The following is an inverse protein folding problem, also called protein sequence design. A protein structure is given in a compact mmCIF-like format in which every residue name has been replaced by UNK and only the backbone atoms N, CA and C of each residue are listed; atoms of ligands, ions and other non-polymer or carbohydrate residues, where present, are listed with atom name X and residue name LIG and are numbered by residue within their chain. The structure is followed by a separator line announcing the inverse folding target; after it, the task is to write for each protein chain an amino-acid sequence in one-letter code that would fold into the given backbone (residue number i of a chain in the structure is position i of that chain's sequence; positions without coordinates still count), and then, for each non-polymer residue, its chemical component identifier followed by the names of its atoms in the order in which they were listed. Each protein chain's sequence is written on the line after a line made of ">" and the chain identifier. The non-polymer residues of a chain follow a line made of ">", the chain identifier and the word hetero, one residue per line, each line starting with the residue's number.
data_IF_556920886728
#
_entry.id   IF_556920886728
#
_cell.length_a   1.000
_cell.length_b   1.000
_cell.length_c   1.000
_cell.angle_alpha   90.00
_cell.angle_beta   90.00
_cell.angle_gamma   90.00
#
_symmetry.space_group_name_H-M   'P 1'
#
loop_
_entity.id
_entity.type
_entity.pdbx_description
1 polymer ?
#
# COMPACT_ATOMS: atom_id res chain seq x y z
N UNK A 1 -7.48 -1.70 -43.45
CA UNK A 1 -8.92 -1.46 -43.01
C UNK A 1 -8.68 -0.70 -41.29
N UNK A 2 -9.03 0.61 -41.17
CA UNK A 2 -8.71 1.30 -39.80
C UNK A 2 -10.10 1.01 -39.04
N UNK A 3 -11.43 1.02 -39.72
CA UNK A 3 -12.28 1.21 -39.01
C UNK A 3 -13.07 -0.40 -38.74
N UNK A 4 -13.78 -0.86 -37.75
CA UNK A 4 -14.62 -1.78 -37.88
C UNK A 4 -15.88 -1.90 -39.06
N UNK A 5 -16.24 -2.93 -39.34
CA UNK A 5 -17.00 -3.21 -40.15
C UNK A 5 -18.11 -4.02 -39.41
N UNK A 6 -19.61 -4.17 -39.86
CA UNK A 6 -20.08 -5.43 -38.93
C UNK A 6 -19.63 -6.39 -39.21
N UNK A 7 -18.80 -7.17 -39.87
CA UNK A 7 -18.01 -8.66 -40.37
C UNK A 7 -16.78 -8.50 -39.65
N UNK A 8 -16.09 -8.10 -39.17
CA UNK A 8 -15.14 -7.50 -39.21
C UNK A 8 -13.69 -6.62 -37.94
N UNK A 9 -13.29 -6.95 -37.05
CA UNK A 9 -12.03 -5.73 -36.54
C UNK A 9 -11.10 -5.33 -37.39
N UNK A 10 -11.44 -3.66 -37.25
CA UNK A 10 -10.31 -3.29 -37.92
C UNK A 10 -8.89 -3.19 -37.43
N UNK A 11 -7.62 -2.43 -37.65
CA UNK A 11 -6.39 -2.41 -37.32
C UNK A 11 -6.05 -2.03 -35.95
N UNK A 12 -6.56 -1.11 -35.58
CA UNK A 12 -6.71 -0.55 -34.44
C UNK A 12 -7.56 -1.17 -33.00
N UNK A 13 -8.26 -1.42 -33.51
CA UNK A 13 -8.78 -3.04 -32.23
C UNK A 13 -7.97 -4.19 -31.77
N UNK A 14 -7.51 -4.78 -32.77
CA UNK A 14 -6.76 -5.53 -33.07
C UNK A 14 -5.15 -5.63 -32.71
N UNK A 15 -4.90 -4.71 -32.74
CA UNK A 15 -3.62 -3.56 -32.06
C UNK A 15 -3.94 -3.28 -30.48
N UNK A 16 -4.55 -3.33 -30.10
CA UNK A 16 -5.03 -2.31 -28.87
C UNK A 16 -5.45 -3.40 -27.99
N UNK A 17 -5.93 -4.27 -28.78
CA UNK A 17 -6.13 -5.89 -28.07
C UNK A 17 -4.97 -6.83 -27.82
N UNK A 18 -4.24 -6.96 -28.79
CA UNK A 18 -2.88 -7.07 -28.31
C UNK A 18 -1.72 -6.62 -27.70
N UNK A 19 -1.64 -5.54 -27.56
CA UNK A 19 -0.88 -4.39 -26.81
C UNK A 19 -1.51 -4.57 -25.63
N UNK A 20 -2.71 -4.77 -24.86
CA UNK A 20 -3.26 -4.54 -23.73
C UNK A 20 -3.01 -6.45 -23.24
N UNK A 21 -3.21 -7.16 -24.11
CA UNK A 21 -2.76 -8.46 -23.64
C UNK A 21 -1.13 -8.71 -23.06
N UNK A 22 -0.66 -7.99 -24.07
CA UNK A 22 1.33 -7.92 -23.72
C UNK A 22 1.09 -7.39 -22.37
N UNK A 23 0.75 -6.45 -21.86
CA UNK A 23 0.73 -5.10 -20.56
C UNK A 23 0.21 -6.68 -19.89
N UNK A 24 -0.66 -6.33 -19.79
CA UNK A 24 -1.30 -7.62 -18.62
C UNK A 24 -0.58 -8.61 -18.31
N UNK A 25 -0.33 -9.36 -19.24
CA UNK A 25 0.48 -10.61 -19.29
C UNK A 25 1.92 -10.13 -18.51
N UNK A 26 2.79 -9.54 -18.95
CA UNK A 26 4.09 -8.50 -18.61
C UNK A 26 3.61 -8.39 -17.15
N UNK A 27 2.65 -7.69 -16.75
CA UNK A 27 2.11 -6.84 -15.46
C UNK A 27 2.22 -8.15 -14.36
N UNK A 28 0.91 -9.31 -14.68
CA UNK A 28 0.82 -10.44 -14.51
C UNK A 28 2.49 -11.32 -13.61
N UNK A 29 3.16 -11.16 -14.79
CA UNK A 29 4.48 -12.16 -14.90
C UNK A 29 5.17 -10.91 -13.67
N UNK A 30 5.31 -10.21 -13.68
CA UNK A 30 6.31 -9.04 -12.59
C UNK A 30 5.50 -9.54 -10.96
N UNK A 31 4.16 -9.40 -10.98
CA UNK A 31 3.55 -9.42 -10.21
C UNK A 31 3.82 -10.65 -9.31
N UNK A 32 3.30 -11.62 -10.01
CA UNK A 32 4.12 -13.44 -9.30
C UNK A 32 5.22 -13.35 -8.80
N UNK A 33 6.07 -13.02 -9.77
CA UNK A 33 7.41 -13.21 -9.37
C UNK A 33 7.98 -12.22 -8.43
N UNK A 34 7.71 -11.22 -8.51
CA UNK A 34 7.28 -10.03 -7.01
C UNK A 34 7.25 -10.69 -5.91
N UNK A 35 6.32 -11.19 -6.19
CA UNK A 35 5.19 -11.91 -4.56
C UNK A 35 5.99 -12.58 -4.19
N UNK A 36 6.36 -13.85 -4.64
CA UNK A 36 7.35 -15.09 -4.23
C UNK A 36 8.64 -14.50 -3.91
N UNK A 37 9.24 -13.65 -3.95
CA UNK A 37 10.84 -13.10 -3.90
C UNK A 37 10.84 -12.44 -2.12
N UNK A 38 11.77 -13.26 -1.64
CA UNK A 38 12.19 -12.98 -0.22
C UNK A 38 12.04 -11.76 0.21
N UNK A 39 11.35 -11.06 1.32
CA UNK A 39 11.49 -9.77 1.39
C UNK A 39 12.32 -9.44 2.84
N UNK A 40 13.92 -9.55 2.26
CA UNK A 40 14.95 -9.63 2.70
C UNK A 40 15.79 -8.47 2.04
N UNK A 41 17.17 -7.93 2.59
CA UNK A 41 17.94 -7.18 1.86
C UNK A 41 18.80 -6.89 0.72
N UNK A 42 19.44 -8.85 0.34
CA UNK A 42 19.64 -9.22 -0.78
C UNK A 42 18.69 -9.02 -2.22
N UNK A 43 17.40 -9.35 -2.06
CA UNK A 43 16.30 -9.15 -2.85
C UNK A 43 15.66 -7.23 -3.09
N UNK A 44 16.29 -6.45 -2.22
CA UNK A 44 15.36 -5.45 -1.99
C UNK A 44 15.43 -4.76 -3.60
N UNK A 45 16.64 -4.13 -4.17
CA UNK A 45 16.79 -3.82 -5.11
C UNK A 45 16.24 -4.71 -6.56
N UNK A 46 15.92 -5.70 -6.00
CA UNK A 46 15.16 -6.42 -7.20
C UNK A 46 14.03 -6.33 -6.98
N UNK A 47 13.46 -6.30 -5.86
CA UNK A 47 11.85 -6.10 -5.22
C UNK A 47 11.71 -4.68 -5.85
N UNK A 48 12.32 -3.46 -6.03
CA UNK A 48 12.36 -2.43 -6.37
C UNK A 48 12.03 -2.19 -7.65
N UNK A 49 12.60 -2.63 -8.35
CA UNK A 49 12.80 -2.73 -9.66
C UNK A 49 11.42 -3.18 -10.27
N UNK A 50 11.30 -4.69 -9.56
CA UNK A 50 10.41 -5.31 -10.33
C UNK A 50 8.80 -4.48 -9.93
N UNK A 51 8.57 -4.25 -8.61
CA UNK A 51 7.18 -3.91 -8.50
C UNK A 51 6.94 -1.92 -8.91
N UNK A 52 8.28 -1.26 -9.38
CA UNK A 52 8.43 -0.28 -9.96
C UNK A 52 7.96 -0.14 -11.51
N UNK A 53 8.75 -1.56 -11.95
CA UNK A 53 8.21 -1.76 -13.20
C UNK A 53 6.48 -2.40 -13.26
N UNK A 54 6.14 -3.09 -12.45
CA UNK A 54 4.78 -3.91 -12.40
C UNK A 54 4.15 -2.67 -12.77
N UNK A 55 4.05 -1.61 -11.72
CA UNK A 55 3.40 -0.29 -11.25
C UNK A 55 3.27 0.54 -12.78
N UNK A 56 4.37 0.88 -13.20
CA UNK A 56 4.52 1.46 -13.97
C UNK A 56 3.54 0.87 -15.68
N UNK A 57 3.97 -0.43 -15.76
CA UNK A 57 3.00 -1.16 -16.71
C UNK A 57 1.82 -1.28 -16.55
N UNK A 58 0.92 -1.43 -15.28
CA UNK A 58 0.13 -1.41 -14.53
C UNK A 58 -0.91 -0.25 -15.87
N UNK A 59 -0.43 0.97 -15.02
CA UNK A 59 -0.46 2.48 -15.41
C UNK A 59 -0.65 2.22 -17.04
N UNK A 60 0.02 2.04 -17.54
CA UNK A 60 0.20 2.25 -18.91
C UNK A 60 -1.00 0.80 -19.65
N UNK A 61 -1.37 0.13 -18.77
CA UNK A 61 -2.22 -1.05 -19.16
C UNK A 61 -3.70 -0.04 -19.02
N UNK A 62 -3.65 0.67 -17.88
CA UNK A 62 -5.21 1.21 -17.48
C UNK A 62 -5.11 2.04 -18.88
N UNK A 63 -4.30 2.90 -19.12
CA UNK A 63 -4.78 3.89 -20.42
C UNK A 63 -4.75 3.81 -21.71
N UNK A 64 -4.09 1.91 -22.13
CA UNK A 64 -4.13 1.53 -22.83
C UNK A 64 -6.04 0.88 -22.81
N UNK A 65 -6.08 0.36 -22.30
CA UNK A 65 -7.39 -0.01 -21.94
C UNK A 65 -8.64 0.89 -21.88
N UNK A 66 -8.18 2.29 -21.58
CA UNK A 66 -9.24 3.06 -21.74
C UNK A 66 -9.73 3.64 -23.50
N UNK A 67 -8.57 3.77 -24.05
CA UNK A 67 -8.31 4.00 -25.14
C UNK A 67 -9.21 2.97 -26.07
N UNK A 68 -8.87 1.95 -25.58
CA UNK A 68 -9.31 0.53 -26.13
C UNK A 68 -10.95 0.71 -26.03
N UNK A 69 -11.48 0.37 -24.79
CA UNK A 69 -12.60 0.77 -24.39
C UNK A 69 -13.52 1.83 -25.28
N UNK A 70 -12.90 2.89 -25.43
CA UNK A 70 -13.51 4.49 -26.15
C UNK A 70 -13.50 4.05 -27.20
N UNK A 71 -12.67 3.38 -27.94
CA UNK A 71 -12.58 2.78 -29.21
C UNK A 71 -13.77 1.70 -29.56
N UNK A 72 -14.09 0.97 -28.92
CA UNK A 72 -14.84 0.15 -28.64
C UNK A 72 -16.17 0.28 -29.13
N UNK A 73 -16.43 1.16 -28.37
CA UNK A 73 -17.62 2.35 -28.16
C UNK A 73 -18.40 3.33 -29.15
N UNK A 74 -17.20 3.28 -30.09
CA UNK A 74 -17.01 4.09 -31.59
C UNK A 74 -17.41 3.57 -32.25
N UNK A 75 -16.90 2.10 -32.44
CA UNK A 75 -17.22 1.13 -33.01
C UNK A 75 -17.99 0.41 -33.63
N UNK A 76 -18.72 -0.35 -34.76
CA UNK A 76 -19.34 -1.07 -34.85
C UNK A 76 -19.04 -2.59 -33.88
N UNK A 77 -19.60 -2.88 -33.26
CA UNK A 77 -19.29 -4.46 -32.96
C UNK A 77 -19.50 -5.72 -34.24
N UNK A 78 -18.67 -6.23 -34.50
CA UNK A 78 -18.80 -7.60 -35.51
C UNK A 78 -19.83 -8.56 -34.95
N UNK A 79 -20.45 -9.12 -35.74
CA UNK A 79 -21.64 -10.26 -35.59
C UNK A 79 -20.45 -10.98 -34.92
N UNK A 80 -21.39 -11.90 -33.98
CA UNK A 80 -20.82 -13.21 -33.48
C UNK A 80 -20.63 -14.33 -34.36
N UNK A 81 -19.88 -15.54 -34.97
CA UNK A 81 -20.21 -16.21 -35.46
C UNK A 81 -20.92 -17.52 -35.37
N UNK A 82 -21.18 -17.96 -34.06
CA UNK A 82 -22.28 -18.43 -34.15
C UNK A 82 -23.39 -18.02 -33.06
N UNK A 83 -24.16 -16.94 -33.51
CA UNK A 83 -25.29 -16.33 -32.92
C UNK A 83 -26.43 -17.38 -31.87
N UNK A 84 -26.77 -18.63 -32.97
CA UNK A 84 -27.70 -19.62 -32.52
C UNK A 84 -27.54 -19.97 -31.12
N UNK A 85 -25.74 -20.12 -31.12
CA UNK A 85 -25.39 -20.64 -29.73
C UNK A 85 -25.78 -19.50 -28.99
N UNK A 86 -26.89 -19.28 -28.08
CA UNK A 86 -27.31 -18.69 -26.99
C UNK A 86 -26.41 -18.62 -25.93
N UNK A 87 -26.11 -20.03 -25.27
CA UNK A 87 -25.34 -20.45 -24.32
C UNK A 87 -23.83 -19.71 -23.94
N UNK A 88 -23.02 -19.90 -25.07
CA UNK A 88 -21.83 -19.58 -25.37
C UNK A 88 -21.49 -18.29 -25.97
N UNK A 89 -22.31 -17.37 -26.24
CA UNK A 89 -22.28 -16.36 -27.03
C UNK A 89 -22.70 -15.22 -25.20
N UNK A 90 -23.49 -15.71 -24.75
CA UNK A 90 -23.99 -15.02 -23.19
C UNK A 90 -22.60 -15.35 -22.01
N UNK A 91 -21.74 -16.35 -22.33
CA UNK A 91 -20.42 -16.56 -21.62
C UNK A 91 -19.51 -15.79 -21.69
N UNK A 92 -19.71 -15.97 -23.72
CA UNK A 92 -17.98 -15.27 -24.10
C UNK A 92 -18.73 -13.62 -23.99
N UNK A 93 -19.68 -12.99 -23.86
CA UNK A 93 -20.27 -11.60 -23.50
C UNK A 93 -19.86 -10.94 -21.61
N UNK A 94 -20.09 -12.65 -21.20
CA UNK A 94 -19.90 -11.67 -19.50
C UNK A 94 -18.80 -11.92 -18.97
N UNK A 95 -17.55 -12.74 -19.80
CA UNK A 95 -16.18 -12.64 -19.57
C UNK A 95 -15.62 -11.42 -20.19
N UNK A 96 -15.92 -11.48 -21.50
CA UNK A 96 -15.60 -9.36 -21.49
C UNK A 96 -15.83 -8.75 -20.94
N UNK A 97 -17.20 -8.69 -20.45
CA UNK A 97 -17.39 -7.29 -19.69
C UNK A 97 -16.81 -7.72 -18.06
N UNK A 98 -16.50 -8.90 -17.51
CA UNK A 98 -15.69 -9.22 -16.45
C UNK A 98 -14.22 -8.63 -16.91
N UNK A 99 -13.72 -8.91 -17.52
CA UNK A 99 -12.29 -8.16 -18.46
C UNK A 99 -12.36 -6.93 -18.55
N UNK A 100 -13.58 -6.11 -19.17
CA UNK A 100 -14.13 -4.85 -18.93
C UNK A 100 -13.42 -4.36 -17.89
N UNK A 101 -14.29 -4.72 -17.34
CA UNK A 101 -14.10 -4.16 -15.39
C UNK A 101 -12.84 -4.67 -14.64
N UNK A 102 -12.21 -5.79 -14.96
CA UNK A 102 -10.61 -6.22 -14.92
C UNK A 102 -9.62 -5.05 -15.33
N UNK A 103 -9.40 -4.59 -16.54
CA UNK A 103 -8.85 -3.54 -16.82
C UNK A 103 -8.89 -2.31 -16.06
N UNK A 104 -10.45 -1.73 -15.59
CA UNK A 104 -9.96 -0.73 -14.88
C UNK A 104 -9.65 -0.62 -13.70
N UNK A 105 -10.75 -1.41 -12.94
CA UNK A 105 -10.67 -1.66 -11.30
C UNK A 105 -9.72 -2.43 -11.05
N UNK A 106 -8.73 -3.08 -11.32
CA UNK A 106 -7.39 -3.12 -10.96
C UNK A 106 -6.56 -2.40 -10.56
N UNK A 107 -5.90 -2.28 -12.36
CA UNK A 107 -4.46 -0.80 -12.57
C UNK A 107 -5.00 0.25 -11.18
N UNK A 108 -6.49 0.69 -11.27
CA UNK A 108 -6.82 1.95 -10.54
C UNK A 108 -6.96 1.77 -8.81
N UNK A 109 -7.46 0.42 -8.67
CA UNK A 109 -7.28 -0.05 -7.00
C UNK A 109 -5.74 0.20 -6.37
N UNK A 110 -4.68 -0.31 -7.54
CA UNK A 110 -3.28 -0.51 -7.02
C UNK A 110 -3.17 0.95 -7.15
N UNK A 111 -3.00 1.84 -8.21
CA UNK A 111 -2.38 3.40 -8.34
C UNK A 111 -3.46 3.91 -7.40
N UNK A 112 -4.55 3.98 -6.69
CA UNK A 112 -5.11 4.50 -5.43
C UNK A 112 -4.16 3.85 -4.61
N UNK A 113 -3.30 2.74 -4.08
CA UNK A 113 -3.32 1.75 -3.13
C UNK A 113 -1.73 2.66 -2.79
N UNK A 114 -1.05 3.06 -3.82
CA UNK A 114 0.18 3.49 -3.88
C UNK A 114 0.33 4.97 -3.72
N UNK A 115 -1.05 5.38 -4.34
CA UNK A 115 -0.93 7.17 -3.82
C UNK A 115 -1.44 7.14 -2.40
N UNK A 116 -2.10 6.71 -1.80
CA UNK A 116 -2.20 6.42 -0.44
C UNK A 116 -1.39 5.83 0.53
N UNK A 117 -0.52 5.29 0.16
CA UNK A 117 0.79 5.24 0.99
C UNK A 117 1.83 5.43 1.11
N UNK A 118 2.89 5.49 2.32
CA UNK A 118 4.06 6.30 2.34
C UNK A 118 4.83 5.19 1.35
N UNK A 119 5.87 5.50 0.75
CA UNK A 119 7.03 5.07 0.23
C UNK A 119 7.27 3.52 0.01
N UNK A 120 7.56 2.97 -1.08
CA UNK A 120 8.34 1.78 -1.21
C UNK A 120 8.87 1.32 -2.90
N UNK A 121 8.18 1.48 -3.74
CA UNK A 121 8.79 1.35 -5.44
C UNK A 121 7.86 2.46 -6.52
N UNK A 122 8.92 3.55 -6.95
CA UNK A 122 7.84 4.55 -7.61
C UNK A 122 7.56 4.09 -9.04
N UNK A 123 6.30 5.14 -9.38
CA UNK A 123 6.18 4.48 -10.55
C UNK A 123 6.79 5.25 -11.94
N UNK A 124 7.80 5.06 -12.69
CA UNK A 124 8.62 5.26 -13.61
C UNK A 124 8.33 5.93 -14.00
N UNK A 125 7.93 7.63 -14.38
CA UNK A 125 7.55 8.10 -15.19
C UNK A 125 7.75 9.48 -14.62
N UNK A 126 7.75 11.16 -15.44
CA UNK A 126 7.67 12.06 -15.03
C UNK A 126 6.78 12.73 -14.50
N UNK A 127 5.64 12.25 -14.17
CA UNK A 127 4.98 12.91 -13.40
C UNK A 127 4.74 12.54 -11.67
N UNK A 128 4.07 12.88 -10.84
CA UNK A 128 3.79 12.93 -9.44
C UNK A 128 3.58 11.41 -9.39
N UNK A 129 3.64 10.89 -7.94
CA UNK A 129 3.70 9.51 -7.36
C UNK A 129 2.56 10.09 -6.70
N UNK A 130 1.34 10.98 -6.16
CA UNK A 130 0.73 10.73 -5.93
C UNK A 130 -0.45 11.06 -6.74
N UNK A 131 -1.78 10.98 -6.38
CA UNK A 131 -3.21 11.16 -6.57
C UNK A 131 -3.68 12.63 -6.28
N UNK A 132 -4.52 13.25 -7.02
CA UNK A 132 -5.22 14.55 -6.74
C UNK A 132 -6.80 14.21 -5.94
N UNK A 133 -6.42 14.86 -5.04
CA UNK A 133 -7.91 14.18 -3.88
C UNK A 133 -7.92 12.97 -3.51
N UNK A 134 -6.84 12.43 -3.18
CA UNK A 134 -6.06 10.80 -2.56
C UNK A 134 -5.29 10.93 -1.90
N UNK A 135 -6.06 11.23 -0.51
CA UNK A 135 -5.08 11.55 0.76
C UNK A 135 -4.19 10.73 1.19
N UNK A 136 -3.03 10.29 1.69
CA UNK A 136 -2.08 9.51 2.49
C UNK A 136 -2.74 8.93 3.64
N UNK A 137 -3.70 7.75 3.95
CA UNK A 137 -3.78 6.78 4.45
C UNK A 137 -4.25 5.28 4.65
N UNK A 138 -3.61 4.84 5.45
CA UNK A 138 -3.22 3.60 5.86
C UNK A 138 -3.98 2.27 5.65
N UNK A 139 -5.32 3.17 5.65
CA UNK A 139 -6.97 2.01 5.79
C UNK A 139 -7.23 2.21 4.27
N UNK A 140 -7.33 3.26 3.41
CA UNK A 140 -7.17 3.62 1.78
C UNK A 140 -6.22 2.86 0.93
N UNK A 141 -5.30 3.10 1.71
CA UNK A 141 -3.76 2.00 0.69
C UNK A 141 -4.16 0.67 1.18
N UNK A 142 -4.61 -0.01 2.17
CA UNK A 142 -4.84 -1.05 2.47
C UNK A 142 -6.32 -2.04 1.77
N UNK A 143 -7.39 -1.32 2.03
CA UNK A 143 -8.35 -1.30 1.40
C UNK A 143 -8.64 -1.52 -0.72
N UNK A 144 -7.44 -0.66 -0.79
CA UNK A 144 -7.55 -0.76 -2.00
C UNK A 144 -6.55 -2.05 -2.76
N UNK A 145 -5.46 -2.23 -1.92
CA UNK A 145 -4.54 -3.37 -1.85
C UNK A 145 -5.60 -4.72 -2.06
N UNK A 146 -6.05 -4.62 -0.98
CA UNK A 146 -7.16 -5.54 -0.89
C UNK A 146 -8.14 -6.39 -2.08
N UNK A 147 -8.88 -4.95 -2.53
CA UNK A 147 -9.71 -4.71 -3.64
C UNK A 147 -8.10 -4.67 -4.89
N UNK A 148 -7.30 -4.58 -5.22
CA UNK A 148 -6.59 -5.60 -6.24
C UNK A 148 -6.07 -6.45 -6.00
N UNK A 149 -5.46 -7.35 -4.92
CA UNK A 149 -5.57 -8.61 -4.67
C UNK A 149 -7.00 -9.54 -5.10
N UNK A 150 -8.25 -9.40 -5.34
CA UNK A 150 -9.21 -10.08 -5.45
C UNK A 150 -9.63 -9.80 -7.05
N UNK A 151 -9.56 -8.30 -7.33
CA UNK A 151 -9.80 -8.24 -8.76
C UNK A 151 -8.41 -9.00 -9.76
N UNK A 152 -7.13 -9.35 -9.32
CA UNK A 152 -6.37 -10.24 -10.21
C UNK A 152 -7.08 -11.50 -10.01
N UNK A 153 -7.23 -12.14 -9.03
CA UNK A 153 -7.84 -13.68 -8.90
C UNK A 153 -9.34 -13.62 -9.80
N UNK A 154 -10.02 -12.30 -10.20
CA UNK A 154 -11.00 -12.33 -11.25
C UNK A 154 -10.37 -12.21 -12.37
N UNK A 155 -9.24 -11.59 -12.52
CA UNK A 155 -8.83 -11.56 -14.09
C UNK A 155 -8.07 -12.78 -14.39
N UNK A 156 -7.62 -13.06 -13.58
CA UNK A 156 -6.74 -14.81 -13.64
C UNK A 156 -8.09 -15.61 -14.60
N UNK A 157 -9.05 -15.70 -13.25
CA UNK A 157 -10.72 -16.38 -13.94
C UNK A 157 -10.76 -16.20 -15.07
N UNK A 158 -11.08 -15.03 -15.66
CA UNK A 158 -11.58 -14.48 -16.40
C UNK A 158 -10.41 -14.73 -17.91
N UNK A 159 -9.23 -14.72 -17.82
CA UNK A 159 -8.33 -14.75 -18.50
C UNK A 159 -8.68 -15.66 -19.30
N UNK A 160 -8.34 -17.31 -17.92
CA UNK A 160 -8.10 -18.05 -18.16
C UNK A 160 -10.03 -18.88 -19.30
N UNK A 161 -11.16 -18.52 -18.58
CA UNK A 161 -12.00 -18.57 -19.43
C UNK A 161 -11.56 -17.99 -20.76
N UNK A 162 -11.13 -16.80 -21.34
CA UNK A 162 -11.12 -16.53 -22.44
C UNK A 162 -9.79 -17.06 -23.48
N UNK A 163 -8.97 -17.18 -22.55
CA UNK A 163 -8.09 -17.80 -23.86
C UNK A 163 -8.20 -19.51 -23.67
N UNK A 164 -8.80 -20.07 -23.18
CA UNK A 164 -9.43 -21.60 -22.94
C UNK A 164 -10.71 -21.56 -24.36
N UNK A 165 -11.99 -20.49 -24.32
CA UNK A 165 -12.64 -20.48 -25.22
C UNK A 165 -12.04 -20.27 -26.92
N UNK A 166 -11.44 -19.39 -26.42
CA UNK A 166 -10.57 -19.19 -28.32
C UNK A 166 -10.10 -20.02 -28.44
N UNK A 167 -9.21 -20.87 -28.10
CA UNK A 167 -8.36 -22.09 -28.09
C UNK A 167 -9.70 -23.58 -28.31
N UNK A 168 -11.14 -23.66 -27.63
CA UNK A 168 -12.18 -24.09 -28.07
C UNK A 168 -12.16 -23.55 -29.71
N UNK A 169 -12.48 -22.66 -29.77
CA UNK A 169 -13.00 -22.49 -30.97
C UNK A 169 -12.29 -22.68 -31.79
N UNK A 170 -10.48 -22.76 -32.01
CA UNK A 170 -9.87 -22.95 -32.74
C UNK A 170 -9.78 -24.27 -33.21
N UNK A 171 -9.65 -25.37 -32.02
CA UNK A 171 -9.26 -26.60 -32.05
C UNK A 171 -10.16 -27.30 -31.97
N UNK A 172 -11.39 -26.92 -31.79
CA UNK A 172 -12.27 -28.23 -31.74
C UNK A 172 -13.75 -27.66 -32.65
N UNK A 173 -14.34 -26.37 -32.82
CA UNK A 173 -14.72 -25.69 -33.89
C UNK A 173 -14.35 -25.19 -35.07
N UNK A 174 -13.20 -25.22 -34.95
CA UNK A 174 -12.52 -24.92 -36.23
C UNK A 174 -12.58 -23.60 -36.90
N UNK A 175 -13.23 -22.18 -36.44
CA UNK A 175 -13.78 -21.48 -36.70
C UNK A 175 -12.34 -20.36 -36.76
N UNK A 176 -13.41 -19.00 -37.07
CA UNK A 176 -12.32 -17.79 -37.03
C UNK A 176 -11.90 -17.15 -36.17
N UNK A 177 -12.79 -17.28 -34.93
CA UNK A 177 -12.55 -16.80 -34.10
C UNK A 177 -11.19 -16.04 -33.78
N UNK A 178 -9.95 -16.94 -33.69
CA UNK A 178 -8.96 -16.28 -33.44
C UNK A 178 -8.69 -14.99 -34.45
N UNK A 179 -8.98 -15.73 -35.89
CA UNK A 179 -8.08 -15.28 -37.12
C UNK A 179 -9.20 -13.98 -37.11
N UNK A 180 -10.15 -13.68 -36.58
CA UNK A 180 -10.87 -12.17 -36.39
C UNK A 180 -9.86 -11.16 -35.93
N UNK A 181 -9.42 -11.57 -35.09
CA UNK A 181 -8.46 -11.08 -33.75
C UNK A 181 -6.81 -11.04 -33.91
N UNK A 182 -6.22 -11.82 -35.17
CA UNK A 182 -4.62 -11.59 -35.49
C UNK A 182 -5.26 -11.06 -36.39
N UNK A 183 -5.98 -11.63 -37.68
CA UNK A 183 -5.46 -10.63 -39.20
C UNK A 183 -6.86 -10.53 -39.56
N UNK A 184 -7.70 -10.01 -38.82
CA UNK A 184 -9.05 -9.77 -39.24
C UNK A 184 -10.12 -9.87 -40.27
N UNK A 185 -9.96 -11.81 -40.13
CA UNK A 185 -10.97 -12.42 -40.68
C UNK A 185 -12.69 -12.00 -40.82
N UNK A 186 -12.82 -12.55 -41.71
CA UNK A 186 -14.84 -11.80 -41.85
C UNK A 186 -15.42 -12.65 -40.90
N UNK A 187 -16.34 -12.03 -39.96
CA UNK A 187 -17.85 -13.29 -39.66
C UNK A 187 -18.59 -13.04 -40.88
N UNK A 188 -19.15 -14.19 -41.17
CA UNK A 188 -20.05 -14.66 -42.45
C UNK A 188 -21.42 -13.58 -42.35
N UNK A 189 -22.29 -14.32 -43.20
CA UNK A 189 -23.54 -13.71 -43.18
C UNK A 189 -24.03 -13.00 -42.04
N UNK A 190 -24.43 -11.55 -41.72
CA UNK A 190 -24.90 -10.78 -40.61
C UNK A 190 -25.99 -11.64 -40.38
N UNK A 191 -26.34 -12.73 -39.47
CA UNK A 191 -27.77 -13.35 -38.68
C UNK A 191 -27.51 -12.20 -37.37
N UNK A 192 -28.84 -11.76 -37.18
CA UNK A 192 -29.25 -10.73 -35.85
C UNK A 192 -28.60 -11.13 -34.51
N UNK A 193 -28.71 -10.06 -34.17
CA UNK A 193 -27.55 -9.89 -32.75
C UNK A 193 -29.07 -10.39 -31.64
N UNK A 194 -28.10 -11.39 -30.72
CA UNK A 194 -29.65 -11.86 -29.67
C UNK A 194 -28.72 -10.49 -28.37
N UNK A 195 -28.63 -9.06 -28.79
CA UNK A 195 -28.35 -8.27 -27.75
C UNK A 195 -28.95 -7.92 -26.38
N UNK A 196 -28.64 -8.30 -25.08
CA UNK A 196 -29.23 -8.27 -24.27
C UNK A 196 -28.40 -7.78 -22.83
N UNK A 197 -29.04 -7.20 -22.09
CA UNK A 197 -28.07 -6.34 -21.10
C UNK A 197 -27.56 -7.51 -19.86
N UNK A 198 -27.95 -8.10 -19.54
CA UNK A 198 -27.97 -9.40 -18.82
C UNK A 198 -26.52 -9.92 -18.84
N UNK A 199 -25.78 -10.34 -19.86
CA UNK A 199 -24.05 -10.23 -19.60
C UNK A 199 -23.49 -8.90 -18.47
N UNK A 200 -23.91 -8.11 -19.23
CA UNK A 200 -23.64 -6.91 -18.17
C UNK A 200 -23.52 -6.78 -16.96
N UNK A 201 -24.65 -7.02 -16.72
CA UNK A 201 -25.92 -6.50 -15.82
C UNK A 201 -24.97 -7.64 -14.60
N UNK A 202 -24.60 -9.34 -15.12
CA UNK A 202 -23.86 -10.10 -14.68
C UNK A 202 -22.87 -10.07 -14.08
N UNK A 203 -21.78 -9.17 -14.99
CA UNK A 203 -20.40 -8.63 -14.78
C UNK A 203 -20.61 -7.10 -13.80
N UNK A 204 -21.37 -6.27 -13.70
CA UNK A 204 -21.52 -5.58 -12.91
C UNK A 204 -21.66 -5.89 -11.48
N UNK A 205 -22.71 -6.65 -11.22
CA UNK A 205 -22.75 -7.31 -9.99
C UNK A 205 -21.25 -7.99 -9.26
N UNK A 206 -20.74 -9.39 -10.15
CA UNK A 206 -19.73 -9.47 -9.99
C UNK A 206 -18.55 -8.38 -9.50
N UNK A 207 -18.53 -7.40 -10.47
CA UNK A 207 -17.51 -6.45 -9.65
C UNK A 207 -18.24 -5.80 -8.25
N UNK A 208 -19.39 -5.58 -8.31
CA UNK A 208 -19.69 -5.01 -6.90
C UNK A 208 -19.64 -6.20 -5.93
N UNK A 209 -19.73 -7.15 -6.16
CA UNK A 209 -18.96 -7.88 -4.87
C UNK A 209 -17.87 -8.12 -4.74
N UNK A 210 -16.94 -7.77 -5.71
CA UNK A 210 -15.20 -7.62 -5.40
C UNK A 210 -15.13 -6.57 -4.53
N UNK A 211 -15.53 -5.50 -5.44
CA UNK A 211 -15.18 -4.10 -4.84
C UNK A 211 -15.68 -4.40 -3.20
N UNK A 212 -17.05 -4.69 -3.29
CA UNK A 212 -17.83 -5.00 -1.41
C UNK A 212 -17.27 -5.55 -0.39
N UNK A 213 -16.53 -6.92 -1.29
CA UNK A 213 -15.57 -7.84 -0.42
C UNK A 213 -14.52 -7.02 0.06
N UNK A 214 -13.63 -6.40 -0.88
CA UNK A 214 -12.64 -5.70 -0.01
C UNK A 214 -12.78 -4.91 0.13
N UNK A 215 -14.01 -3.87 0.44
CA UNK A 215 -14.21 -3.22 1.64
C UNK A 215 -14.46 -3.61 2.65
N UNK A 216 -15.60 -4.83 3.15
CA UNK A 216 -15.90 -5.04 3.78
C UNK A 216 -14.76 -6.46 4.72
N UNK A 217 -13.58 -6.70 3.74
CA UNK A 217 -12.68 -7.37 4.34
C UNK A 217 -11.88 -6.23 4.96
N UNK A 218 -11.76 -5.54 4.37
CA UNK A 218 -10.68 -4.13 5.24
C UNK A 218 -11.33 -3.59 6.43
N UNK A 219 -12.57 -3.92 6.72
CA UNK A 219 -13.52 -3.22 7.93
C UNK A 219 -13.25 -4.54 9.07
N UNK A 220 -13.07 -5.74 8.85
CA UNK A 220 -12.84 -6.67 9.83
C UNK A 220 -11.42 -7.53 9.92
N UNK A 221 -10.59 -6.91 8.85
CA UNK A 221 -9.23 -7.32 8.83
C UNK A 221 -8.06 -6.22 9.17
N UNK A 222 -9.22 -5.37 9.29
CA UNK A 222 -8.32 -3.85 9.73
C UNK A 222 -7.78 -4.07 11.32
N UNK A 223 -6.73 -3.82 11.08
CA UNK A 223 -5.73 -3.78 12.31
C UNK A 223 -7.14 -2.34 13.22
N UNK A 224 -7.48 -2.62 14.20
CA UNK A 224 -8.49 -1.42 15.14
C UNK A 224 -7.92 -0.46 14.52
N UNK A 225 -8.54 0.73 13.74
CA UNK A 225 -8.11 2.31 13.30
C UNK A 225 -7.42 2.74 15.23
N UNK A 226 -6.25 3.03 15.13
CA UNK A 226 -6.43 4.22 16.52
C UNK A 226 -7.16 4.82 15.67
N UNK A 227 -8.19 5.14 17.01
CA UNK A 227 -9.38 6.10 16.38
C UNK A 227 -8.56 7.59 15.55
N UNK A 228 -9.19 8.36 15.79
CA UNK A 228 -8.57 9.59 15.95
C UNK A 228 -8.54 9.31 17.73
N UNK A 229 -7.87 8.72 17.94
CA UNK A 229 -7.46 8.55 19.52
C UNK A 229 -7.46 10.35 20.29
N UNK A 230 -8.68 10.57 20.98
CA UNK A 230 -7.95 11.52 22.07
C UNK A 230 -6.32 10.55 22.41
N UNK A 231 -5.36 11.95 22.23
CA UNK A 231 -4.11 11.45 22.36
C UNK A 231 -3.88 10.59 23.38
N UNK A 232 -3.81 9.35 22.98
CA UNK A 232 -3.59 8.13 23.95
C UNK A 232 -2.83 8.39 24.98
N UNK A 233 -3.66 8.51 26.10
CA UNK A 233 -3.61 9.01 27.87
C UNK A 233 -2.44 7.41 27.38
N UNK A 234 -1.53 7.87 28.10
CA UNK A 234 -0.56 7.25 28.82
C UNK A 234 -0.62 5.88 29.31
N UNK A 235 -0.45 5.13 29.39
CA UNK A 235 -0.88 3.77 30.13
C UNK A 235 -1.04 4.36 32.22
N UNK A 236 -2.49 3.85 32.27
CA UNK A 236 -2.66 4.52 34.07
C UNK A 236 -1.66 5.12 34.64
N UNK A 237 -1.90 6.07 35.91
CA UNK A 237 -0.20 6.54 36.32
C UNK A 237 -0.02 5.51 37.30
N UNK A 238 1.71 5.15 37.17
CA UNK A 238 1.81 4.72 38.76
C UNK A 238 2.14 5.93 39.04
N UNK A 239 1.15 5.86 40.16
CA UNK A 239 1.19 7.05 41.25
C UNK A 239 2.57 6.83 42.52
N UNK A 240 3.86 7.33 41.80
CA UNK A 240 5.52 7.05 42.47
C UNK A 240 5.91 8.21 41.79
N UNK A 241 6.10 8.72 41.07
CA UNK A 241 6.60 9.96 40.30
C UNK A 241 5.90 11.37 40.02
N UNK A 242 7.06 12.65 39.73
CA UNK A 242 6.90 13.86 40.38
C UNK A 242 5.86 14.22 38.98
N UNK A 243 5.88 13.72 37.99
CA UNK A 243 4.74 14.16 36.71
C UNK A 243 4.04 13.10 36.56
N UNK A 244 2.92 13.14 35.82
CA UNK A 244 2.32 11.98 34.72
C UNK A 244 1.95 12.61 33.92
N UNK A 245 2.05 11.77 32.59
CA UNK A 245 2.25 12.37 31.22
C UNK A 245 0.42 11.64 31.43
N UNK A 246 -0.24 13.25 30.51
CA UNK A 246 -1.75 12.74 29.98
C UNK A 246 -2.31 12.47 29.08
N UNK A 247 -1.27 13.39 28.13
CA UNK A 247 -1.64 12.83 26.57
C UNK A 247 -0.21 12.68 25.94
N UNK A 248 0.48 11.72 25.23
CA UNK A 248 1.90 12.19 24.09
C UNK A 248 1.60 11.31 22.74
N UNK A 249 2.68 11.48 22.31
CA UNK A 249 2.66 11.03 20.81
C UNK A 249 4.25 10.89 20.73
N UNK A 250 4.90 9.54 20.28
CA UNK A 250 5.96 9.12 20.02
C UNK A 250 6.28 8.84 18.36
N UNK A 251 6.72 9.32 17.75
CA UNK A 251 6.54 9.41 16.42
C UNK A 251 8.02 8.84 15.92
N UNK A 252 8.44 8.14 14.45
CA UNK A 252 9.58 8.37 13.95
C UNK A 252 9.47 8.30 11.96
N UNK A 253 10.39 8.95 11.81
CA UNK A 253 10.31 8.97 10.41
C UNK A 253 11.69 7.98 9.43
N UNK A 254 11.88 7.50 8.63
CA UNK A 254 12.41 7.06 8.31
C UNK A 254 12.54 7.09 6.67
N UNK A 255 13.90 7.06 6.17
CA UNK A 255 13.86 6.96 4.46
C UNK A 255 13.47 5.67 3.61
N UNK A 256 12.31 5.19 2.99
CA UNK A 256 12.81 3.90 2.34
C UNK A 256 12.46 4.15 1.40
N UNK A 257 13.51 3.85 0.15
CA UNK A 257 14.06 3.73 -1.05
C UNK A 257 13.80 5.24 -1.67
N UNK A 258 14.07 6.13 -0.55
CA UNK A 258 14.12 7.84 -1.45
C UNK A 258 13.00 8.82 -0.19
N UNK A 259 11.94 7.92 -0.42
CA UNK A 259 10.85 8.39 0.12
C UNK A 259 10.40 8.35 1.45
N UNK A 260 9.86 9.22 2.51
CA UNK A 260 9.71 9.19 3.93
C UNK A 260 8.58 8.55 4.41
N UNK A 261 8.99 7.44 5.53
CA UNK A 261 8.15 6.62 5.78
C UNK A 261 7.89 6.58 7.09
N UNK A 262 6.81 7.41 7.73
CA UNK A 262 6.79 7.75 9.34
C UNK A 262 5.83 6.56 10.15
N UNK A 263 5.93 6.42 11.25
CA UNK A 263 5.34 5.43 12.00
C UNK A 263 5.16 6.22 13.39
N UNK A 264 4.53 5.16 14.47
CA UNK A 264 3.72 5.38 15.36
C UNK A 264 4.15 4.31 16.73
N UNK A 265 4.62 4.72 17.86
CA UNK A 265 4.84 3.89 18.97
C UNK A 265 3.90 4.41 20.21
N UNK A 266 2.34 3.94 19.93
CA UNK A 266 1.37 3.91 20.59
C UNK A 266 1.39 3.82 22.21
N UNK A 267 2.46 2.66 23.06
CA UNK A 267 2.18 1.95 23.61
C UNK A 267 3.38 2.24 24.26
N UNK A 268 3.58 3.24 25.62
CA UNK A 268 4.47 3.69 26.51
C UNK A 268 4.26 3.61 27.80
N UNK A 269 4.87 4.21 28.53
CA UNK A 269 5.19 4.78 30.07
C UNK A 269 6.16 5.80 30.34
N UNK A 270 5.94 6.63 31.05
CA UNK A 270 7.18 7.58 31.30
C UNK A 270 7.22 7.61 32.80
N UNK A 271 8.02 7.59 33.96
CA UNK A 271 8.19 8.00 34.83
C UNK A 271 9.65 9.21 35.22
N UNK A 272 8.85 10.25 35.16
CA UNK A 272 9.13 11.61 35.37
C UNK A 272 9.10 12.36 36.75
N UNK A 273 10.78 12.54 36.89
CA UNK A 273 10.93 13.34 38.39
C UNK A 273 12.01 14.27 38.01
N UNK A 274 10.91 15.58 37.72
CA UNK A 274 11.74 16.75 37.56
C UNK A 274 11.34 17.49 38.10
N UNK A 275 12.29 18.05 39.15
CA UNK A 275 12.28 19.46 39.82
C UNK A 275 12.51 21.15 38.55
N UNK A 276 11.25 21.93 38.47
CA UNK A 276 11.41 23.04 38.03
C UNK A 276 12.24 23.66 38.68
N UNK A 277 12.53 24.09 40.55
CA UNK A 277 13.65 25.01 40.24
C UNK A 277 15.29 25.04 39.89
N UNK A 278 15.64 23.85 40.84
CA UNK A 278 16.79 23.31 40.36
C UNK A 278 16.77 23.19 38.58
N UNK A 279 16.27 22.84 37.77
CA UNK A 279 16.01 22.86 36.80
C UNK A 279 16.60 21.43 36.03
N UNK A 280 16.23 20.14 36.82
CA UNK A 280 17.10 18.61 37.19
C UNK A 280 16.20 17.92 37.14
N UNK A 281 16.61 16.41 36.50
CA UNK A 281 15.62 15.35 37.19
C UNK A 281 16.23 14.41 36.27
N UNK A 282 15.21 13.53 36.57
CA UNK A 282 15.08 11.86 35.52
C UNK A 282 14.22 11.41 35.36
N UNK A 283 14.08 10.72 33.89
CA UNK A 283 13.18 10.09 33.20
C UNK A 283 13.73 8.63 32.92
N UNK A 284 12.88 7.91 32.81
CA UNK A 284 12.75 6.30 32.57
C UNK A 284 11.40 6.08 31.83
N UNK A 285 11.38 5.75 30.38
CA UNK A 285 10.65 5.81 29.41
C UNK A 285 10.82 3.89 28.94
N UNK A 286 9.66 3.32 29.00
CA UNK A 286 9.74 1.80 28.65
C UNK A 286 8.17 2.13 27.61
N UNK A 287 8.77 1.62 26.08
CA UNK A 287 8.05 1.38 25.11
C UNK A 287 7.93 -0.05 24.75
N UNK A 288 6.54 -0.26 24.39
CA UNK A 288 6.07 -0.86 23.89
C UNK A 288 6.29 -1.16 22.20
N UNK A 289 6.97 -2.05 21.84
CA UNK A 289 7.34 -1.82 20.52
C UNK A 289 6.46 -2.44 19.35
N UNK A 290 5.63 -3.90 20.33
CA UNK A 290 4.82 -4.77 19.58
C UNK A 290 3.64 -3.97 19.02
N UNK A 291 3.36 -3.16 19.53
CA UNK A 291 2.60 -1.90 19.50
C UNK A 291 2.70 -1.10 17.86
N UNK A 292 3.69 -1.29 17.24
CA UNK A 292 4.86 -0.12 16.43
C UNK A 292 3.85 0.05 15.11
N UNK A 293 3.43 0.76 14.66
CA UNK A 293 2.78 0.72 12.96
C UNK A 293 4.06 1.61 12.73
N UNK A 294 4.29 1.35 10.82
CA UNK A 294 5.31 2.00 10.17
C UNK A 294 4.27 2.09 8.56
N UNK A 295 3.07 2.29 8.44
CA UNK A 295 2.12 2.16 7.89
C UNK A 295 2.14 0.86 6.63
N UNK A 296 2.49 0.77 5.64
CA UNK A 296 2.58 -0.54 4.71
C UNK A 296 3.56 -1.52 5.04
N UNK A 297 4.56 -1.26 5.54
CA UNK A 297 5.89 -1.67 5.99
C UNK A 297 5.75 -2.09 7.42
N UNK A 298 4.79 -1.99 8.53
CA UNK A 298 4.46 -2.23 9.66
C UNK A 298 5.17 -4.30 9.50
N UNK A 299 4.76 -4.89 9.39
CA UNK A 299 5.02 -5.84 9.33
C UNK A 299 6.43 -6.40 9.47
N UNK A 300 7.47 -5.64 8.37
CA UNK A 300 8.38 -5.79 8.09
C UNK A 300 9.55 -5.79 8.97
N UNK A 301 8.89 -4.30 9.29
CA UNK A 301 9.29 -3.59 11.06
C UNK A 301 9.25 -4.58 12.02
N UNK A 302 8.37 -4.93 11.94
CA UNK A 302 7.88 -6.15 13.21
C UNK A 302 9.43 -7.01 13.67
N UNK A 303 9.51 -7.41 12.05
CA UNK A 303 9.83 -8.82 12.02
C UNK A 303 12.19 -8.70 12.33
N UNK A 304 12.84 -10.05 12.23
CA UNK A 304 14.14 -10.35 13.13
C UNK A 304 14.78 -9.00 12.28
N UNK A 305 14.86 -8.96 11.27
CA UNK A 305 16.18 -7.70 10.46
C UNK A 305 15.80 -6.48 11.17
N UNK A 306 14.69 -6.08 11.50
CA UNK A 306 14.53 -5.03 12.27
C UNK A 306 14.20 -5.03 13.93
N UNK A 307 13.11 -4.16 14.54
CA UNK A 307 12.82 -4.40 15.30
C UNK A 307 12.78 -5.52 16.88
N UNK A 308 12.50 -6.76 15.62
CA UNK A 308 12.64 -8.10 16.58
C UNK A 308 11.50 -8.26 17.33
N UNK A 309 10.40 -7.85 17.21
CA UNK A 309 9.23 -7.31 18.38
C UNK A 309 9.08 -9.09 19.07
N UNK A 310 9.53 -10.26 18.49
CA UNK A 310 8.99 -11.21 19.46
C UNK A 310 10.21 -11.64 20.15
N UNK A 311 11.34 -11.42 20.11
CA UNK A 311 12.07 -11.44 20.76
C UNK A 311 12.64 -10.65 21.79
N UNK A 312 12.25 -9.01 20.97
CA UNK A 312 13.03 -7.72 21.88
C UNK A 312 11.25 -6.99 22.12
N UNK A 313 10.75 -7.16 22.70
CA UNK A 313 9.28 -6.60 22.62
C UNK A 313 8.93 -5.04 23.90
N UNK A 314 10.13 -5.00 24.21
CA UNK A 314 9.90 -3.38 24.75
C UNK A 314 11.58 -2.76 24.11
N UNK A 315 11.65 -1.63 23.97
CA UNK A 315 12.69 -0.63 24.39
C UNK A 315 12.84 0.51 25.76
N UNK A 316 13.33 0.89 25.89
CA UNK A 316 14.29 1.51 27.25
C UNK A 316 14.33 3.12 27.10
N UNK A 317 14.30 3.86 27.75
CA UNK A 317 15.07 5.11 27.92
C UNK A 317 15.48 5.98 29.26
N UNK A 318 16.34 5.60 29.74
CA UNK A 318 16.59 5.89 30.91
C UNK A 318 17.82 7.38 30.94
N UNK A 319 17.37 8.33 31.48
CA UNK A 319 17.84 9.45 31.19
C UNK A 319 18.04 10.68 32.22
N UNK A 320 18.58 11.57 32.69
CA UNK A 320 18.91 12.30 33.30
C UNK A 320 18.71 13.87 32.46
N UNK A 321 17.69 14.66 33.22
CA UNK A 321 17.29 16.20 32.54
C UNK A 321 18.06 17.26 33.09
N UNK A 322 18.58 18.05 32.15
CA UNK A 322 19.04 19.44 32.47
C UNK A 322 18.34 20.65 31.75
N UNK A 323 17.78 21.40 32.27
CA UNK A 323 17.93 22.86 31.66
C UNK A 323 19.12 23.27 31.43
N UNK A 324 18.75 23.59 29.84
CA UNK A 324 19.74 24.51 29.48
C UNK A 324 20.15 26.27 29.34
N UNK A 325 18.94 27.09 28.94
CA UNK A 325 18.64 28.18 29.08
C UNK A 325 17.02 28.61 29.01
N UNK A 326 16.35 29.13 29.91
CA UNK A 326 14.82 29.09 29.49
C UNK A 326 13.97 27.65 28.98
N UNK A 327 12.83 27.62 28.46
CA UNK A 327 12.50 26.21 27.94
C UNK A 327 13.08 25.52 27.60
N UNK A 328 14.37 25.48 27.15
CA UNK A 328 15.32 24.80 26.60
C UNK A 328 16.29 23.86 27.31
N UNK A 329 15.93 22.02 27.61
CA UNK A 329 16.58 21.12 27.85
C UNK A 329 17.02 20.13 27.39
N UNK A 330 17.95 19.57 27.93
CA UNK A 330 18.67 17.65 27.52
C UNK A 330 18.09 16.94 28.26
N UNK A 331 17.71 15.82 27.79
CA UNK A 331 17.66 14.33 28.58
C UNK A 331 18.92 13.29 27.70
N UNK A 332 19.86 13.56 28.78
CA UNK A 332 20.98 12.40 28.08
C UNK A 332 21.54 11.39 29.06
N UNK A 333 21.26 10.35 28.30
CA UNK A 333 21.15 9.34 28.72
C UNK A 333 21.25 7.75 28.08
N UNK A 334 20.54 6.44 28.19
CA UNK A 334 21.09 5.37 27.24
C UNK A 334 19.37 4.90 27.22
N UNK A 335 19.36 4.92 25.27
CA UNK A 335 18.92 4.26 24.84
C UNK A 335 19.04 2.80 24.50
N UNK A 336 18.36 1.67 25.29
CA UNK A 336 18.07 0.30 24.58
C UNK A 336 16.69 -0.12 24.03
N UNK A 337 17.35 -0.27 22.41
CA UNK A 337 16.34 -0.80 21.57
C UNK A 337 17.51 -2.03 21.15
N UNK A 338 16.21 -3.24 20.80
CA UNK A 338 16.72 -4.43 20.16
C UNK A 338 18.02 -5.28 21.15
N UNK A 339 17.92 -4.80 22.52
CA UNK A 339 19.16 -5.42 22.98
C UNK A 339 20.34 -4.89 23.25
N UNK A 340 20.23 -4.03 22.51
CA UNK A 340 21.40 -2.60 22.11
C UNK A 340 21.29 -1.34 23.12
N UNK A 341 22.30 -1.72 24.12
CA UNK A 341 22.33 -0.18 24.87
C UNK A 341 22.80 0.87 23.91
N UNK A 342 23.00 2.51 23.52
CA UNK A 342 23.53 3.18 23.22
C UNK A 342 23.06 5.07 23.74
N UNK A 343 24.09 5.14 23.94
CA UNK A 343 24.05 6.96 24.58
C UNK A 343 23.74 7.94 23.90
N UNK A 344 22.61 8.77 24.23
CA UNK A 344 21.82 9.50 23.25
C UNK A 344 21.25 10.76 24.27
N UNK A 345 21.31 11.91 23.44
CA UNK A 345 20.85 12.99 23.84
C UNK A 345 19.18 13.48 23.00
N UNK A 346 18.42 13.39 24.17
CA UNK A 346 16.82 14.41 23.48
C UNK A 346 16.97 15.60 24.36
N UNK A 347 17.66 16.77 22.96
CA UNK A 347 17.08 18.24 22.74
C UNK A 347 15.49 18.24 22.84
N UNK A 348 15.22 19.32 23.93
CA UNK A 348 13.51 19.21 24.04
C UNK A 348 13.08 20.97 24.88
N UNK A 349 11.93 21.01 24.16
CA UNK A 349 11.39 22.43 25.09
C UNK A 349 10.54 21.90 25.65
N UNK A 350 10.62 22.58 26.84
CA UNK A 350 9.88 22.48 27.75
C UNK A 350 9.34 23.82 28.53
N UNK A 351 7.50 23.58 28.88
CA UNK A 351 6.67 24.81 29.16
C UNK A 351 6.14 24.24 30.38
N UNK A 352 5.98 25.08 31.35
CA UNK A 352 5.52 24.51 32.64
C UNK A 352 4.42 26.06 32.92
N UNK A 353 3.20 25.79 33.19
CA UNK A 353 2.39 26.78 33.41
C UNK A 353 1.20 25.99 34.74
N UNK A 354 1.71 26.72 35.94
CA UNK A 354 1.03 25.63 37.39
C UNK A 354 1.79 24.12 37.71
N UNK A 355 0.42 23.66 37.24
CA UNK A 355 0.75 22.46 37.77
C UNK A 355 0.98 21.33 36.44
N UNK A 356 0.76 22.10 35.28
CA UNK A 356 0.73 21.41 33.54
C UNK A 356 1.68 21.66 33.23
N UNK A 357 2.75 20.85 32.55
CA UNK A 357 3.61 20.98 31.83
C UNK A 357 3.60 19.87 30.37
N UNK A 358 3.88 21.44 29.35
CA UNK A 358 4.04 20.88 28.09
C UNK A 358 5.34 20.47 26.98
N UNK A 359 5.83 19.68 26.64
CA UNK A 359 6.73 19.34 25.96
C UNK A 359 7.11 18.76 24.62
N UNK A 360 8.50 19.07 23.85
CA UNK A 360 7.90 18.99 22.44
C UNK A 360 9.61 18.65 22.13
N UNK A 361 9.99 17.39 21.44
CA UNK A 361 11.79 17.03 21.36
C UNK A 361 11.65 16.19 20.13
N UNK A 362 12.87 15.93 19.61
CA UNK A 362 13.18 15.49 18.34
C UNK A 362 14.44 15.19 18.35
N UNK A 363 14.99 13.53 18.25
CA UNK A 363 16.51 13.39 17.75
C UNK A 363 16.65 12.50 16.81
N UNK A 364 17.85 12.76 16.00
CA UNK A 364 17.91 11.98 14.93
C UNK A 364 19.19 11.35 15.18
N UNK A 365 18.54 9.26 15.15
CA UNK A 365 19.12 8.21 15.45
C UNK A 365 19.87 7.72 14.33
N UNK A 366 21.10 6.81 14.62
CA UNK A 366 21.60 5.83 13.75
C UNK A 366 21.11 4.76 13.61
N UNK A 367 20.22 4.17 12.83
CA UNK A 367 19.64 2.91 13.40
C UNK A 367 20.48 1.66 13.16
N UNK A 368 21.63 1.78 12.35
CA UNK A 368 23.07 1.15 12.74
C UNK A 368 23.53 0.40 14.15
N UNK A 369 23.61 1.72 14.85
CA UNK A 369 23.94 1.56 15.95
C UNK A 369 23.31 0.69 17.44
N UNK A 370 21.86 0.32 16.69
CA UNK A 370 21.40 -0.64 17.40
C UNK A 370 21.30 -2.17 16.52
N UNK A 371 22.16 -2.01 15.47
CA UNK A 371 21.99 -3.96 14.84
C UNK A 371 20.51 -4.10 14.14
N UNK A 372 19.88 -2.54 13.72
CA UNK A 372 18.66 -2.84 12.96
C UNK A 372 18.44 -2.54 11.72
N UNK A 373 18.21 -3.57 10.92
CA UNK A 373 18.72 -3.62 9.41
C UNK A 373 20.00 -3.61 8.60
N UNK A 374 20.73 -4.40 9.83
CA UNK A 374 22.33 -4.82 9.51
C UNK A 374 22.48 -5.60 8.00
N UNK A 375 21.12 -6.03 7.21
CA UNK A 375 21.83 -6.54 6.23
C UNK A 375 21.28 -5.30 5.21
N UNK A 376 20.59 -4.58 5.45
CA UNK A 376 20.61 -2.76 4.85
C UNK A 376 21.59 -1.74 4.71
N UNK A 377 22.21 -2.55 4.26
CA UNK A 377 23.89 -1.55 3.62
C UNK A 377 23.70 -0.97 2.74
N UNK A 378 22.56 -0.24 2.21
CA UNK A 378 22.52 0.45 1.54
C UNK A 378 21.95 2.08 1.38
N UNK A 379 21.92 3.03 2.38
CA UNK A 379 20.82 4.17 2.23
C UNK A 379 19.95 4.52 1.37
N UNK A 380 19.88 3.97 0.34
CA UNK A 380 18.89 4.12 -0.97
C UNK A 380 18.29 3.31 -0.67
N UNK A 381 18.30 2.05 0.11
CA UNK A 381 17.19 1.58 0.13
C UNK A 381 16.15 1.74 1.07
N UNK A 382 17.21 1.76 2.59
CA UNK A 382 16.74 2.23 3.82
C UNK A 382 17.66 2.87 4.21
N UNK A 383 16.64 4.15 4.62
CA UNK A 383 17.70 5.16 5.39
C UNK A 383 18.76 4.81 7.18
N UNK A 384 19.53 5.46 7.25
CA UNK A 384 20.58 5.15 8.38
C UNK A 384 19.95 6.03 9.55
N UNK A 385 19.71 7.40 8.89
CA UNK A 385 18.78 8.02 9.91
C UNK A 385 17.44 8.13 10.23
N UNK A 386 17.03 8.19 11.20
CA UNK A 386 15.51 8.19 12.03
C UNK A 386 15.54 8.73 12.80
N UNK A 387 14.57 10.00 12.41
CA UNK A 387 14.04 10.90 12.80
C UNK A 387 13.05 10.69 13.85
N UNK A 388 13.11 11.22 15.42
CA UNK A 388 12.33 10.75 16.23
C UNK A 388 11.58 11.86 16.68
N UNK A 389 10.17 11.75 17.14
CA UNK A 389 9.87 13.30 17.51
C UNK A 389 8.70 12.68 18.61
N UNK A 390 9.03 13.62 19.71
CA UNK A 390 8.20 13.39 21.19
C UNK A 390 7.21 14.93 21.56
N UNK A 391 5.99 14.72 21.46
CA UNK A 391 5.40 15.06 22.13
C UNK A 391 4.66 15.14 23.00
N UNK A 392 4.35 16.12 24.26
CA UNK A 392 3.74 15.46 25.32
C UNK A 392 2.99 16.50 26.27
N UNK A 393 2.13 16.06 27.02
CA UNK A 393 1.37 17.08 28.39
C UNK A 393 1.36 15.98 29.33
N UNK A 394 1.89 16.69 30.56
CA UNK A 394 1.51 16.27 32.21
C UNK A 394 0.94 16.83 32.65
N UNK A 395 1.09 16.10 34.52
CA UNK A 395 0.65 16.85 35.37
C UNK A 395 1.40 16.51 36.61
N UNK A 396 1.67 17.43 37.30
CA UNK A 396 2.15 17.35 38.49
C UNK A 396 1.83 16.58 39.25
N UNK A 397 2.29 15.74 40.09
CA UNK A 397 1.46 15.10 41.21
C UNK A 397 1.47 16.10 42.47
N UNK A 398 -0.04 15.64 43.05
CA UNK A 398 -0.13 15.91 44.26
C UNK A 398 0.05 15.89 45.37
#
# INVERSE_FOLDING_TARGET
>A
MISNTPQSYGLPARALHWLTALLILTAIGLGLYGEDLPRDAAHTDTLKTLYSLHKTIGVAAFFTALVRILWALAQPKPVPLHPERRAETFAAEAVHWALYGAMLVMPLSGWISHAAATGFAPILWPFGQGLPFVPVSETLSHTTEIVHKLSANLLYAAIALHVIGALKHVLFDRDATLARMTRGARAGAAAARHGGAAPAALAGLIWLAVIGAGVGLSGRLAPEAPAQAPAPAASAPTSAHAWTVTEGALTFTVAQMGAPVSGTLPAWTAAIDYDPETGTGTVTVEIDVTQLSLGSVTDQARGPEFFDTATHPSARFDATIRRLDGPAHDATGTLTLRGTAVPVTLPFTLEISGEAAQMTGQLILDRRAFGIGAAYGDESTVGFAVTVDVALTAQRAN
#
